data_IF_530525094491
#
_entry.id   IF_530525094491
#
_cell.length_a   1.000
_cell.length_b   1.000
_cell.length_c   1.000
_cell.angle_alpha   90.00
_cell.angle_beta   90.00
_cell.angle_gamma   90.00
#
_symmetry.space_group_name_H-M   'P 1'
#
loop_
_entity.id
_entity.type
_entity.pdbx_description
1 polymer ?
#
# COMPACT_ATOMS: atom_id res chain seq x y z
N UNK A 1 11.80 -5.05 -17.30
CA UNK A 1 11.06 -4.75 -15.57
C UNK A 1 9.65 -3.97 -16.43
N UNK A 2 8.41 -4.46 -16.22
CA UNK A 2 7.65 -3.54 -16.13
C UNK A 2 7.12 -2.70 -15.67
N UNK A 3 6.47 -1.59 -16.99
CA UNK A 3 6.44 -0.08 -16.24
C UNK A 3 5.04 -0.23 -15.25
N UNK A 4 5.03 0.49 -13.97
CA UNK A 4 4.11 0.83 -12.89
C UNK A 4 2.25 0.81 -13.27
N UNK A 5 3.03 1.70 -14.72
CA UNK A 5 1.22 2.19 -15.26
C UNK A 5 0.97 0.77 -16.07
N UNK A 6 1.34 -0.47 -16.72
CA UNK A 6 0.69 -1.19 -17.36
C UNK A 6 1.08 -2.26 -16.08
N UNK A 7 1.68 -2.76 -15.04
CA UNK A 7 1.78 -3.90 -14.24
C UNK A 7 1.57 -3.01 -12.87
N UNK A 8 0.76 -2.93 -12.10
CA UNK A 8 0.59 -2.25 -10.89
C UNK A 8 1.45 -3.87 -9.90
N UNK A 9 2.09 -3.38 -8.44
CA UNK A 9 2.66 -3.98 -8.17
C UNK A 9 1.69 -4.79 -6.81
N UNK A 10 2.07 -6.13 -6.51
CA UNK A 10 1.45 -6.38 -5.04
C UNK A 10 2.11 -5.97 -3.93
N UNK A 11 0.81 -5.26 -3.36
CA UNK A 11 1.08 -4.63 -2.19
C UNK A 11 2.58 -4.73 -0.98
N UNK A 12 3.04 -3.89 -0.56
CA UNK A 12 4.37 -4.30 -0.15
C UNK A 12 5.68 -4.74 -1.05
N UNK A 13 5.40 -5.14 -2.45
CA UNK A 13 6.68 -5.64 -3.35
C UNK A 13 7.77 -4.90 -2.98
N UNK A 14 8.91 -5.94 -2.96
CA UNK A 14 10.17 -4.82 -2.78
C UNK A 14 10.84 -4.39 -1.36
N UNK A 15 9.38 -4.35 -0.51
CA UNK A 15 9.51 -3.92 0.94
C UNK A 15 10.19 -5.43 2.12
N UNK A 16 11.29 -5.08 2.62
CA UNK A 16 11.72 -6.01 3.91
C UNK A 16 10.94 -5.01 5.01
N UNK A 17 10.02 -6.32 5.59
CA UNK A 17 9.33 -6.01 7.15
C UNK A 17 9.78 -6.65 8.11
N UNK A 18 10.09 -5.51 9.08
CA UNK A 18 10.81 -6.27 10.58
C UNK A 18 9.90 -6.14 11.43
N UNK A 19 9.26 -7.52 11.83
CA UNK A 19 8.40 -7.77 12.80
C UNK A 19 8.98 -8.23 14.40
N UNK A 20 8.41 -7.07 15.13
CA UNK A 20 9.34 -7.29 17.07
C UNK A 20 7.95 -7.24 17.37
N UNK A 21 8.05 -7.69 18.75
CA UNK A 21 7.36 -7.84 20.13
C UNK A 21 7.04 -6.45 20.41
N UNK A 22 5.88 -6.09 20.75
CA UNK A 22 5.44 -4.50 21.02
C UNK A 22 6.00 -3.87 22.36
N UNK A 23 6.28 -4.77 23.24
CA UNK A 23 6.43 -4.27 24.68
C UNK A 23 8.45 -4.55 24.73
N UNK A 24 9.19 -4.89 23.19
CA UNK A 24 10.94 -5.07 23.45
C UNK A 24 10.65 -3.34 23.03
N UNK A 25 11.16 -2.57 23.54
CA UNK A 25 11.53 -1.15 23.63
C UNK A 25 13.27 -1.32 23.26
N UNK A 26 14.09 -2.04 24.05
CA UNK A 26 15.63 -2.38 23.49
C UNK A 26 15.66 -2.87 22.05
N UNK A 27 15.22 -3.93 21.44
CA UNK A 27 15.42 -4.19 20.28
C UNK A 27 13.98 -2.58 19.25
N UNK A 28 13.33 -2.36 19.45
CA UNK A 28 12.69 -0.96 18.73
C UNK A 28 13.73 -0.11 18.20
N UNK A 29 14.62 0.38 19.84
CA UNK A 29 15.92 1.27 19.59
C UNK A 29 16.71 0.92 18.52
N UNK A 30 17.33 -0.45 18.50
CA UNK A 30 18.07 -0.78 17.52
C UNK A 30 17.68 -0.76 16.10
N UNK A 31 16.53 -1.48 15.62
CA UNK A 31 16.00 -0.83 14.48
C UNK A 31 15.62 0.42 13.93
N UNK A 32 15.08 0.95 14.75
CA UNK A 32 14.53 2.62 14.38
C UNK A 32 15.42 2.87 13.20
N UNK A 33 16.76 3.40 13.49
CA UNK A 33 17.35 3.91 12.41
C UNK A 33 17.55 2.98 11.09
N UNK A 34 17.10 1.93 11.13
CA UNK A 34 17.03 1.78 9.52
C UNK A 34 15.74 1.20 8.87
N UNK A 35 14.66 1.88 9.51
CA UNK A 35 13.14 1.80 9.32
C UNK A 35 13.63 3.05 8.40
N UNK A 36 13.18 3.32 6.99
CA UNK A 36 12.60 3.55 5.98
C UNK A 36 11.39 4.73 6.34
N UNK A 37 11.06 6.12 6.97
CA UNK A 37 9.67 6.63 7.13
C UNK A 37 8.97 6.96 6.22
N UNK A 38 9.56 7.13 4.64
CA UNK A 38 8.45 7.56 3.49
C UNK A 38 7.68 5.70 2.91
N UNK A 39 9.19 4.85 3.20
CA UNK A 39 8.39 3.25 2.54
C UNK A 39 7.61 2.84 3.43
N UNK A 40 7.31 3.61 5.14
CA UNK A 40 6.51 2.99 6.38
C UNK A 40 5.26 3.49 6.18
N UNK A 41 5.21 4.94 5.72
CA UNK A 41 3.86 5.35 5.36
C UNK A 41 3.30 4.76 3.87
N UNK A 42 3.65 4.51 2.69
CA UNK A 42 3.45 3.89 1.92
C UNK A 42 2.64 2.42 1.87
N UNK A 43 3.91 1.72 2.97
CA UNK A 43 3.39 0.39 3.14
C UNK A 43 2.18 -0.06 4.01
N UNK A 44 2.25 1.10 4.72
CA UNK A 44 0.81 1.00 5.90
C UNK A 44 -0.14 1.41 5.24
N UNK A 45 -0.46 2.77 4.16
CA UNK A 45 -1.81 2.65 3.30
C UNK A 45 -2.04 1.67 2.20
N UNK A 46 -1.17 0.87 1.46
CA UNK A 46 -1.15 -0.27 0.80
C UNK A 46 -1.88 -1.08 1.99
N UNK A 47 -1.48 -1.80 2.94
CA UNK A 47 -1.89 -2.43 3.13
C UNK A 47 -3.32 -2.31 4.08
N UNK A 48 -3.39 -1.35 4.76
CA UNK A 48 -4.49 -0.94 4.89
C UNK A 48 -5.50 -0.85 3.86
N UNK A 49 -5.43 -0.52 3.04
CA UNK A 49 -6.12 -1.10 1.12
C UNK A 49 -6.56 -2.41 1.21
N UNK A 50 -5.79 -3.29 1.30
CA UNK A 50 -5.31 -4.92 1.42
C UNK A 50 -6.50 -4.84 2.26
N UNK A 51 -6.14 -4.59 3.40
CA UNK A 51 -7.21 -4.82 4.77
C UNK A 51 -8.90 -4.85 4.49
N UNK A 52 -9.06 -3.64 4.13
CA UNK A 52 -10.17 -2.96 3.60
C UNK A 52 -10.80 -3.55 2.60
N UNK A 53 -10.25 -3.83 1.75
CA UNK A 53 -10.85 -4.99 0.84
C UNK A 53 -10.93 -5.76 1.16
N UNK A 54 -10.69 -7.05 2.35
CA UNK A 54 -10.53 -8.23 2.57
C UNK A 54 -10.01 -9.52 1.69
N UNK A 55 -8.78 -8.58 1.31
CA UNK A 55 -8.15 -9.57 -0.09
C UNK A 55 -7.17 -10.37 0.91
N UNK A 56 -7.07 -11.99 0.36
CA UNK A 56 -6.06 -12.37 0.69
C UNK A 56 -4.79 -12.26 -0.52
N UNK A 57 -3.75 -13.31 -0.15
CA UNK A 57 -3.14 -13.03 -1.29
C UNK A 57 -2.96 -13.66 -2.17
N UNK A 58 -4.40 -14.59 -2.37
CA UNK A 58 -4.98 -15.13 -3.96
C UNK A 58 -5.63 -14.04 -4.86
N UNK A 59 -6.30 -12.88 -4.02
CA UNK A 59 -6.53 -11.79 -4.34
C UNK A 59 -6.50 -10.95 -5.67
N UNK A 60 -6.79 -10.72 -6.78
CA UNK A 60 -5.98 -10.37 -8.17
C UNK A 60 -6.41 -8.93 -8.24
N UNK A 61 -5.05 -8.53 -6.88
CA UNK A 61 -5.12 -6.70 -6.56
C UNK A 61 -4.02 -6.50 -6.79
N UNK A 62 -3.60 -5.14 -7.73
CA UNK A 62 -2.49 -4.54 -7.59
C UNK A 62 -2.71 -3.45 -6.69
N UNK A 63 -1.71 -2.96 -5.69
CA UNK A 63 -1.87 -1.66 -5.50
C UNK A 63 -0.31 -0.74 -5.61
N UNK A 64 -0.18 0.19 -5.40
CA UNK A 64 0.83 1.35 -4.94
C UNK A 64 0.43 2.39 -4.58
N UNK A 65 1.71 2.78 -3.52
CA UNK A 65 1.48 4.00 -2.83
C UNK A 65 2.63 4.36 -2.82
N UNK A 66 3.28 5.89 -3.17
CA UNK A 66 4.31 6.69 -3.29
C UNK A 66 3.59 7.73 -2.82
N UNK A 67 5.00 8.67 -2.21
CA UNK A 67 5.38 9.90 -1.45
C UNK A 67 5.94 10.62 -1.78
N UNK A 68 6.40 11.61 -2.50
CA UNK A 68 7.03 13.28 -2.37
C UNK A 68 6.76 14.12 -2.20
N UNK A 69 7.17 14.83 -1.62
CA UNK A 69 7.24 16.19 -0.51
C UNK A 69 5.91 16.50 0.32
N UNK A 70 5.51 15.32 1.25
CA UNK A 70 4.56 15.31 2.15
C UNK A 70 3.28 14.72 1.11
N UNK A 71 3.09 14.75 -0.33
CA UNK A 71 2.02 14.32 -0.64
C UNK A 71 2.11 12.51 -1.13
N UNK A 72 1.12 11.70 -0.46
CA UNK A 72 0.79 10.73 -1.09
C UNK A 72 -0.01 10.28 -2.39
N UNK A 73 0.36 9.86 -3.17
CA UNK A 73 -0.21 9.28 -4.51
C UNK A 73 -0.64 7.67 -4.34
N UNK A 74 -1.52 7.18 -4.87
CA UNK A 74 -2.20 5.78 -4.38
C UNK A 74 -2.77 5.40 -5.78
N UNK A 75 -2.82 3.89 -6.23
CA UNK A 75 -2.93 3.44 -7.54
C UNK A 75 -3.09 2.27 -6.87
N UNK A 76 -5.00 1.60 -7.78
CA UNK A 76 -5.33 0.12 -7.35
C UNK A 76 -5.64 -0.31 -8.50
N UNK A 77 -5.74 -1.24 -8.93
CA UNK A 77 -6.24 -2.31 -9.48
C UNK A 77 -7.13 -3.58 -8.95
N UNK A 78 -8.09 -3.69 -9.28
CA UNK A 78 -8.58 -4.79 -8.55
C UNK A 78 -9.41 -5.38 -10.03
N UNK A 79 -9.01 -6.73 -10.14
CA UNK A 79 -9.62 -7.59 -11.46
C UNK A 79 -10.56 -8.64 -10.80
N UNK A 80 -11.69 -8.91 -11.64
CA UNK A 80 -12.90 -9.63 -11.09
C UNK A 80 -13.34 -10.85 -11.82
N UNK A 81 -13.26 -12.19 -11.30
CA UNK A 81 -13.36 -13.21 -12.22
C UNK A 81 -14.58 -13.17 -13.09
N UNK A 82 -13.91 -13.72 -14.45
CA UNK A 82 -14.53 -13.28 -15.90
C UNK A 82 -14.56 -11.96 -16.78
N UNK A 83 -13.87 -10.94 -15.93
CA UNK A 83 -13.30 -9.75 -16.75
C UNK A 83 -12.35 -9.68 -17.22
N UNK A 84 -12.40 -9.16 -18.58
CA UNK A 84 -11.28 -8.92 -19.47
C UNK A 84 -10.04 -7.53 -19.37
N UNK A 85 -10.89 -6.87 -18.22
CA UNK A 85 -10.24 -5.25 -17.70
C UNK A 85 -10.44 -5.09 -16.07
N UNK A 86 -9.35 -4.72 -16.13
CA UNK A 86 -9.38 -4.52 -13.68
C UNK A 86 -10.23 -2.92 -13.96
N UNK A 87 -11.09 -2.97 -12.71
CA UNK A 87 -11.52 -1.82 -12.41
C UNK A 87 -10.21 -1.07 -11.61
N UNK A 88 -10.05 0.23 -12.01
CA UNK A 88 -8.60 0.98 -11.55
C UNK A 88 -8.93 2.67 -10.64
N UNK A 89 -8.45 2.45 -9.89
CA UNK A 89 -8.84 3.57 -9.03
C UNK A 89 -7.75 4.88 -8.50
N UNK A 90 -7.49 6.17 -8.72
CA UNK A 90 -6.55 6.76 -7.31
C UNK A 90 -7.02 7.86 -7.34
N UNK A 91 -5.73 8.21 -5.75
CA UNK A 91 -6.07 9.13 -4.95
C UNK A 91 -4.52 9.56 -4.13
N UNK A 92 -4.95 11.40 -4.46
CA UNK A 92 -3.93 11.86 -3.71
C UNK A 92 -4.31 12.87 -2.53
N UNK A 93 -3.50 12.58 -1.25
CA UNK A 93 -3.69 13.41 -0.07
C UNK A 93 -2.47 13.59 0.63
N UNK A 94 -2.51 14.04 1.95
CA UNK A 94 -1.23 13.97 2.53
C UNK A 94 -0.60 12.94 2.99
N UNK A 95 0.71 12.78 2.50
CA UNK A 95 0.88 11.19 3.54
C UNK A 95 0.63 11.07 4.86
N UNK A 96 0.09 11.84 5.60
CA UNK A 96 -0.64 11.34 7.20
C UNK A 96 -1.46 11.14 7.22
N UNK A 97 -2.67 11.02 5.89
CA UNK A 97 -3.67 10.19 5.88
C UNK A 97 -3.59 9.13 5.17
N UNK A 98 -2.73 8.23 4.87
CA UNK A 98 -2.90 7.10 4.25
C UNK A 98 -3.90 5.88 4.77
N UNK A 99 -4.53 5.95 5.64
CA UNK A 99 -5.55 5.02 6.59
C UNK A 99 -6.73 5.57 5.56
N UNK A 100 -7.22 6.97 5.63
CA UNK A 100 -7.97 8.01 5.22
C UNK A 100 -8.10 7.51 3.60
N UNK A 101 -7.16 8.11 3.02
CA UNK A 101 -6.59 8.07 1.38
C UNK A 101 -7.14 6.34 0.82
N UNK A 102 -6.50 5.11 1.65
CA UNK A 102 -7.02 3.79 1.44
C UNK A 102 -8.76 3.50 1.47
N UNK A 103 -9.06 3.98 2.43
CA UNK A 103 -10.49 3.82 2.55
C UNK A 103 -11.29 4.75 1.34
N UNK A 104 -10.94 5.86 0.94
CA UNK A 104 -11.36 6.59 -0.28
C UNK A 104 -11.32 5.62 -1.46
N UNK A 105 -9.73 5.23 -1.42
CA UNK A 105 -9.33 4.45 -3.37
C UNK A 105 -10.53 3.17 -3.06
N UNK A 106 -10.90 2.61 -2.12
CA UNK A 106 -11.67 1.33 -2.18
C UNK A 106 -13.00 2.21 -2.38
N UNK A 107 -13.24 2.92 -2.31
CA UNK A 107 -14.78 3.60 -2.35
C UNK A 107 -14.95 3.96 -4.20
N UNK A 108 -13.96 4.30 -4.56
CA UNK A 108 -13.70 4.54 -5.94
C UNK A 108 -13.01 3.63 -6.51
N UNK A 109 -13.21 2.43 -6.55
CA UNK A 109 -13.13 1.04 -7.29
C UNK A 109 -13.94 -0.16 -6.85
N UNK A 110 -14.99 0.39 -6.33
CA UNK A 110 -16.12 -0.47 -5.96
C UNK A 110 -17.18 -0.52 -6.47
#
# INVERSE_FOLDING_TARGET
VLPCEIFLPAGGQGIIALQIRADNESIRAIFSPVNDHETLLCLRAEREFLRLLQGDCNSPVGILATTKNGIMNMRAQLFRDGSDAPRSGKVEGSCDEGERLAAELLKEIQ
#
